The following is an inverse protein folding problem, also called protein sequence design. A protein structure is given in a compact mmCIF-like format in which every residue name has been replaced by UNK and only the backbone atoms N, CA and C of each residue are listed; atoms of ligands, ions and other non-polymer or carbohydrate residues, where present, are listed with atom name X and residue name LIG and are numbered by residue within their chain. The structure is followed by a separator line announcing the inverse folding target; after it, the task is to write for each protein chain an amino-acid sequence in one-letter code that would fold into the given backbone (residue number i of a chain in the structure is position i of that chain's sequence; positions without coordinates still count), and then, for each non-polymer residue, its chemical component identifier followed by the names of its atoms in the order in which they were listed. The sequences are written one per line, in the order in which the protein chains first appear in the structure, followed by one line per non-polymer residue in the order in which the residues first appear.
data_IF_930666682825
#
_entry.id   IF_930666682825
#
_cell.length_a   1.000
_cell.length_b   1.000
_cell.length_c   1.000
_cell.angle_alpha   90.00
_cell.angle_beta   90.00
_cell.angle_gamma   90.00
#
_symmetry.space_group_name_H-M   'P 1'
#
loop_
_entity.id
_entity.type
_entity.pdbx_description
1 polymer ?
#
# COMPACT_ATOMS: atom_id res chain seq x y z
N UNK A 1 -25.55 -15.24 16.15
CA UNK A 1 -24.90 -14.49 14.59
C UNK A 1 -23.91 -14.01 14.50
N UNK A 2 -22.75 -13.87 14.79
CA UNK A 2 -21.50 -12.86 14.76
C UNK A 2 -21.23 -11.86 13.21
N UNK A 3 -22.07 -11.18 13.48
CA UNK A 3 -21.62 -10.31 11.95
C UNK A 3 -20.36 -9.64 12.38
N UNK A 4 -19.73 -10.32 11.97
CA UNK A 4 -18.36 -9.83 11.54
C UNK A 4 -18.15 -7.82 11.50
N UNK A 5 -18.02 -7.12 12.31
CA UNK A 5 -17.92 -5.58 11.86
C UNK A 5 -17.95 -5.61 10.59
N UNK A 6 -18.31 -5.13 9.73
CA UNK A 6 -18.38 -5.32 8.57
C UNK A 6 -17.00 -4.25 7.74
N UNK A 7 -16.42 -4.98 7.11
CA UNK A 7 -15.82 -3.75 6.33
C UNK A 7 -16.11 -2.36 6.11
N UNK A 8 -17.26 -2.51 5.94
CA UNK A 8 -17.94 -1.28 5.99
C UNK A 8 -18.31 -0.66 6.88
N UNK A 9 -17.64 -0.90 8.17
CA UNK A 9 -17.17 -0.17 9.11
C UNK A 9 -16.16 0.64 8.81
N UNK A 10 -15.21 0.08 8.76
CA UNK A 10 -13.74 0.35 8.42
C UNK A 10 -13.89 1.69 7.45
N UNK A 11 -14.49 1.23 6.07
CA UNK A 11 -14.33 2.22 5.01
C UNK A 11 -15.41 3.44 5.41
N UNK A 12 -16.09 3.36 6.04
CA UNK A 12 -16.52 4.16 6.90
C UNK A 12 -15.51 5.10 7.58
N UNK A 13 -14.82 4.42 8.36
CA UNK A 13 -13.77 5.39 9.80
C UNK A 13 -12.49 5.70 8.58
N UNK A 14 -12.44 5.04 7.48
CA UNK A 14 -11.63 5.67 6.36
C UNK A 14 -11.86 6.42 5.55
N UNK A 15 -12.94 6.92 5.04
CA UNK A 15 -13.53 7.77 4.80
C UNK A 15 -13.39 9.09 4.07
N UNK A 16 -12.52 9.72 5.64
CA UNK A 16 -11.60 11.12 5.56
C UNK A 16 -10.34 11.02 4.81
N UNK A 17 -10.25 9.80 4.70
CA UNK A 17 -8.33 9.29 4.10
C UNK A 17 -8.53 9.06 2.58
N UNK A 18 -9.84 8.95 2.43
CA UNK A 18 -10.29 8.04 0.83
C UNK A 18 -10.04 9.13 -0.20
N UNK A 19 -10.24 10.37 -0.14
CA UNK A 19 -10.26 11.20 -1.41
C UNK A 19 -8.83 10.83 -2.31
N UNK A 20 -8.46 9.86 -2.35
CA UNK A 20 -7.47 9.61 -3.45
C UNK A 20 -6.47 8.10 -3.31
N UNK A 21 -7.47 7.59 -2.23
CA UNK A 21 -7.40 6.16 -2.22
C UNK A 21 -8.28 5.38 -2.10
N UNK A 22 -10.05 5.71 -2.56
CA UNK A 22 -11.01 5.27 -2.97
C UNK A 22 -11.05 3.79 -3.46
N UNK A 23 -9.98 3.72 -4.73
CA UNK A 23 -9.98 2.77 -5.75
C UNK A 23 -8.83 1.62 -5.28
N UNK A 24 -8.10 2.64 -4.63
CA UNK A 24 -7.21 1.51 -3.77
C UNK A 24 -7.50 0.50 -2.77
N UNK A 25 -8.29 1.07 -1.98
CA UNK A 25 -9.16 0.30 -0.93
C UNK A 25 -10.00 -0.97 -1.63
N UNK A 26 -10.71 -0.20 -2.59
CA UNK A 26 -11.54 -0.99 -3.67
C UNK A 26 -10.75 -2.22 -4.13
N UNK A 27 -9.65 -2.17 -4.50
CA UNK A 27 -8.84 -2.90 -5.38
C UNK A 27 -8.63 -3.98 -4.17
N UNK A 28 -7.61 -3.64 -3.06
CA UNK A 28 -7.46 -4.32 -1.99
C UNK A 28 -8.25 -4.94 -1.41
N UNK A 29 -9.47 -4.50 -1.29
CA UNK A 29 -10.45 -5.50 -1.01
C UNK A 29 -11.02 -6.55 -1.72
N UNK A 30 -11.09 -5.91 -2.95
CA UNK A 30 -11.62 -7.36 -4.13
C UNK A 30 -10.82 -8.28 -4.12
N UNK A 31 -9.21 -8.18 -4.00
CA UNK A 31 -7.53 -8.98 -4.08
C UNK A 31 -8.13 -9.61 -2.67
N UNK A 32 -8.43 -9.34 -1.50
CA UNK A 32 -8.45 -9.67 0.30
C UNK A 32 -9.64 -11.00 0.05
N UNK A 33 -10.62 -9.99 -0.67
CA UNK A 33 -11.85 -10.92 -1.38
C UNK A 33 -11.39 -12.43 -2.13
N UNK A 34 -10.64 -12.57 -2.76
CA UNK A 34 -10.15 -13.29 -4.12
C UNK A 34 -9.22 -14.53 -3.63
N UNK A 35 -8.25 -13.69 -2.71
CA UNK A 35 -7.05 -14.21 -1.59
C UNK A 35 -7.57 -15.19 -0.99
N UNK A 36 -9.02 -14.53 -0.09
CA UNK A 36 -9.54 -15.68 0.78
C UNK A 36 -10.22 -16.84 0.58
N UNK A 37 -10.09 -17.31 -0.95
CA UNK A 37 -10.10 -18.53 -1.43
C UNK A 37 -8.73 -19.19 -1.94
N UNK A 38 -7.49 -18.42 -1.52
CA UNK A 38 -5.67 -18.65 -1.32
C UNK A 38 -5.44 -18.58 -0.62
N UNK A 39 -5.38 -19.40 0.37
CA UNK A 39 -4.32 -19.12 1.64
C UNK A 39 -3.06 -18.57 1.53
N UNK A 40 -1.91 -18.40 0.43
CA UNK A 40 -1.02 -18.11 -0.17
C UNK A 40 -1.10 -16.47 -0.65
N UNK A 41 -1.40 -15.80 -0.86
CA UNK A 41 -2.11 -14.60 -1.00
C UNK A 41 -1.84 -13.04 -0.13
N UNK A 42 -1.59 -13.45 1.07
CA UNK A 42 -1.20 -11.83 1.84
C UNK A 42 -0.02 -12.28 2.28
N UNK A 43 1.25 -12.81 1.39
CA UNK A 43 2.55 -12.55 1.18
C UNK A 43 2.95 -11.41 0.15
N UNK A 44 3.65 -10.53 0.68
CA UNK A 44 4.05 -10.47 2.24
C UNK A 44 3.19 -9.22 2.93
N UNK A 45 2.75 -9.44 4.29
CA UNK A 45 1.97 -8.64 5.37
C UNK A 45 2.87 -7.15 4.53
N UNK A 46 1.22 -6.44 4.86
CA UNK A 46 1.86 -5.11 4.81
C UNK A 46 0.76 -4.24 5.61
N UNK A 47 1.64 -2.83 5.96
CA UNK A 47 0.66 -1.79 6.23
C UNK A 47 0.25 -0.64 5.37
N UNK A 48 -0.58 0.27 5.54
CA UNK A 48 -0.78 1.29 4.69
C UNK A 48 -0.96 2.01 5.87
N UNK A 49 -0.56 3.56 6.40
CA UNK A 49 -0.59 3.99 7.20
C UNK A 49 -0.51 6.06 6.80
N UNK A 50 -1.52 6.75 7.21
CA UNK A 50 -1.12 8.11 7.03
C UNK A 50 -0.46 8.68 8.34
N UNK A 51 0.55 9.42 7.69
CA UNK A 51 1.55 9.72 8.66
C UNK A 51 1.30 11.09 9.13
N UNK A 52 0.56 11.75 7.91
CA UNK A 52 0.32 13.56 8.30
C UNK A 52 -0.92 13.24 7.07
N UNK A 53 -1.58 14.55 6.90
CA UNK A 53 -2.41 14.75 5.91
C UNK A 53 -1.87 14.75 4.12
N UNK A 54 -2.62 13.99 3.87
CA UNK A 54 -2.19 13.96 2.43
C UNK A 54 -0.73 13.01 2.07
N UNK A 55 0.02 12.17 3.36
CA UNK A 55 1.10 11.60 3.13
C UNK A 55 1.07 10.39 3.79
N UNK A 56 1.16 9.31 3.11
CA UNK A 56 0.99 7.98 3.20
C UNK A 56 2.21 7.01 3.47
N UNK A 57 2.11 5.83 4.29
CA UNK A 57 3.57 4.86 4.13
C UNK A 57 2.91 3.51 3.74
N UNK A 58 3.34 2.78 2.50
CA UNK A 58 2.90 1.50 2.60
C UNK A 58 4.16 0.89 3.06
N UNK A 59 3.85 0.08 4.09
CA UNK A 59 5.48 -0.75 4.74
C UNK A 59 4.89 -2.57 4.15
N UNK A 60 6.20 -2.73 3.96
CA UNK A 60 6.04 -4.66 3.23
C UNK A 60 6.92 -5.07 4.83
N UNK A 61 6.82 -6.33 5.06
CA UNK A 61 7.39 -7.19 6.20
C UNK A 61 8.07 -8.01 4.91
N UNK A 62 9.67 -7.69 4.87
CA UNK A 62 10.32 -8.05 3.36
C UNK A 62 11.61 -8.32 4.33
N UNK A 63 11.31 -9.09 5.56
CA UNK A 63 12.63 -9.53 6.56
C UNK A 63 13.41 -10.59 5.23
N UNK A 64 14.48 -11.07 5.54
CA UNK A 64 15.32 -11.89 4.49
C UNK A 64 15.54 -11.49 3.46
N UNK A 65 14.78 -10.42 2.35
CA UNK A 65 15.14 -9.91 0.91
C UNK A 65 16.20 -8.90 1.29
N UNK A 66 16.98 -9.52 -0.19
CA UNK A 66 18.14 -8.10 -0.28
C UNK A 66 17.41 -7.18 -1.02
N UNK A 67 17.51 -5.72 -0.56
CA UNK A 67 17.70 -4.83 -1.80
C UNK A 67 17.40 -5.18 -3.03
N UNK A 68 18.59 -6.18 -3.63
CA UNK A 68 18.58 -5.96 -5.03
C UNK A 68 17.71 -7.14 -5.46
N UNK A 69 16.82 -8.12 -4.16
CA UNK A 69 15.90 -9.08 -5.03
C UNK A 69 14.27 -8.35 -4.61
N UNK A 70 14.44 -7.15 -4.58
CA UNK A 70 13.34 -6.22 -4.83
C UNK A 70 13.10 -5.21 -5.89
N UNK A 71 12.06 -5.19 -6.31
CA UNK A 71 11.95 -4.01 -7.69
C UNK A 71 10.77 -3.10 -7.04
N UNK A 72 10.75 -1.63 -7.32
CA UNK A 72 9.80 -1.60 -7.28
C UNK A 72 9.25 -0.28 -8.19
N UNK A 73 8.45 -0.75 -9.50
CA UNK A 73 7.79 0.05 -10.40
C UNK A 73 6.47 0.95 -10.12
N UNK A 74 6.64 1.67 -11.06
CA UNK A 74 5.41 2.68 -10.97
C UNK A 74 4.86 2.45 -12.70
N UNK A 75 3.58 1.53 -13.00
CA UNK A 75 3.23 1.53 -14.23
C UNK A 75 1.71 2.19 -14.55
N UNK A 76 1.61 3.59 -14.95
CA UNK A 76 0.82 4.20 -14.96
C UNK A 76 0.37 4.93 -13.63
N UNK A 77 -0.77 4.39 -13.23
CA UNK A 77 -1.12 4.47 -11.78
C UNK A 77 -1.04 3.58 -10.94
N UNK A 78 -0.38 2.87 -11.18
CA UNK A 78 -0.16 1.21 -10.81
C UNK A 78 1.61 1.17 -9.52
N UNK A 79 1.43 0.97 -8.68
CA UNK A 79 2.84 0.63 -7.65
C UNK A 79 2.94 -0.79 -7.60
N UNK A 80 3.67 -0.98 -8.51
CA UNK A 80 4.24 -2.70 -8.61
C UNK A 80 5.11 -2.93 -8.01
N UNK A 81 5.44 -3.83 -6.69
CA UNK A 81 6.41 -4.15 -5.66
C UNK A 81 6.53 -5.73 -5.94
N UNK A 82 7.53 -5.75 -6.57
CA UNK A 82 8.06 -7.32 -7.09
C UNK A 82 9.39 -8.10 -6.06
N UNK A 83 9.08 -9.32 -5.44
CA UNK A 83 10.12 -9.93 -4.71
C UNK A 83 10.52 -11.07 -5.20
N UNK A 84 12.05 -11.59 -5.45
CA UNK A 84 12.33 -12.89 -5.71
C UNK A 84 13.40 -12.97 -4.60
N UNK A 85 12.87 -14.30 -4.03
CA UNK A 85 13.39 -15.25 -3.22
C UNK A 85 14.14 -16.14 -3.82
N UNK A 86 15.15 -15.97 -3.14
CA UNK A 86 16.73 -17.11 -3.15
C UNK A 86 15.94 -18.37 -2.75
N UNK A 87 16.70 -19.42 -3.57
CA UNK A 87 16.50 -20.73 -3.03
C UNK A 87 17.34 -20.85 -1.65
N UNK A 88 16.72 -21.47 -0.86
CA UNK A 88 16.89 -22.10 0.41
C UNK A 88 17.82 -23.35 0.62
N UNK A 89 19.22 -22.93 0.83
CA UNK A 89 20.13 -23.74 0.62
C UNK A 89 20.20 -24.84 1.82
N UNK A 90 19.91 -24.32 2.90
CA UNK A 90 19.59 -24.70 4.36
C UNK A 90 18.46 -25.69 4.57
N UNK A 91 17.44 -25.91 3.63
CA UNK A 91 15.94 -26.93 3.62
C UNK A 91 16.20 -27.79 4.64
N UNK A 92 17.41 -28.85 4.53
CA UNK A 92 17.68 -29.98 5.22
C UNK A 92 18.17 -29.44 6.85
N UNK A 93 18.44 -28.33 7.15
CA UNK A 93 18.85 -28.13 8.69
C UNK A 93 17.75 -27.97 9.25
N UNK A 94 16.81 -27.19 9.24
CA UNK A 94 15.23 -26.88 10.08
C UNK A 94 14.81 -28.09 10.79
N UNK A 95 14.61 -27.88 12.13
CA UNK A 95 13.73 -28.58 13.26
C UNK A 95 12.24 -28.28 12.45
N UNK A 96 12.48 -26.82 12.66
CA UNK A 96 11.21 -26.34 12.40
C UNK A 96 11.37 -24.63 11.45
N UNK A 97 10.59 -24.38 10.52
CA UNK A 97 10.35 -23.74 9.49
C UNK A 97 9.37 -22.98 9.58
N UNK A 98 8.87 -21.83 10.35
CA UNK A 98 7.89 -20.94 10.13
C UNK A 98 8.03 -19.45 9.53
N UNK A 99 9.34 -19.61 8.98
CA UNK A 99 9.58 -18.25 8.05
C UNK A 99 10.05 -18.68 6.87
N UNK A 100 9.14 -17.89 5.80
CA UNK A 100 9.90 -18.75 4.11
C UNK A 100 9.40 -17.54 3.43
N UNK A 101 10.72 -16.98 2.81
CA UNK A 101 10.59 -15.94 1.86
C UNK A 101 10.25 -16.78 0.12
N UNK A 102 9.03 -16.13 0.04
CA UNK A 102 8.62 -16.06 -1.79
C UNK A 102 8.91 -15.49 -2.82
N UNK A 103 8.68 -15.68 -3.88
CA UNK A 103 8.20 -14.86 -4.85
C UNK A 103 7.19 -14.05 -4.98
N UNK A 104 7.13 -13.01 -5.12
CA UNK A 104 5.98 -12.15 -4.72
C UNK A 104 5.35 -11.07 -5.74
N UNK A 105 4.50 -10.60 -5.96
CA UNK A 105 4.23 -9.56 -7.03
C UNK A 105 3.03 -8.71 -5.77
N UNK A 106 3.11 -7.57 -6.06
CA UNK A 106 2.22 -7.33 -5.07
C UNK A 106 1.36 -5.45 -5.97
N UNK A 107 0.34 -4.98 -6.33
CA UNK A 107 -0.02 -4.26 -7.01
C UNK A 107 -0.67 -3.08 -6.07
N UNK A 108 -0.31 -1.91 -6.15
CA UNK A 108 -0.96 -1.20 -5.66
C UNK A 108 -1.83 -0.06 -6.54
N UNK A 109 -3.36 0.55 -6.63
CA UNK A 109 -3.69 1.02 -7.82
C UNK A 109 -3.58 2.84 -6.66
N UNK A 110 -2.89 3.38 -7.41
CA UNK A 110 -3.19 4.77 -6.74
C UNK A 110 -3.95 6.07 -7.66
N UNK A 111 -4.26 6.84 -7.11
CA UNK A 111 -5.17 8.00 -7.42
C UNK A 111 -4.16 8.93 -7.82
N UNK A 112 -4.93 9.52 -9.07
CA UNK A 112 -4.19 10.30 -10.28
C UNK A 112 -3.07 10.90 -9.67
N UNK A 113 -3.56 12.08 -8.27
CA UNK A 113 -2.67 13.00 -7.39
C UNK A 113 -2.06 12.32 -6.61
N UNK A 114 -1.88 10.42 -6.83
CA UNK A 114 -0.43 10.34 -5.90
C UNK A 114 0.59 10.47 -6.07
N UNK A 115 1.69 10.86 -5.69
CA UNK A 115 3.24 11.10 -5.60
C UNK A 115 3.83 9.84 -4.44
N UNK A 116 4.78 9.06 -5.73
CA UNK A 116 6.04 8.72 -4.49
C UNK A 116 7.25 8.99 -4.87
N UNK A 117 7.24 9.62 -3.28
CA UNK A 117 7.96 10.69 -2.90
C UNK A 117 9.51 9.69 -2.79
N UNK A 118 9.57 8.49 -1.97
CA UNK A 118 10.59 7.85 -1.42
C UNK A 118 10.13 6.28 -1.38
N UNK A 119 11.05 5.32 -1.53
CA UNK A 119 11.04 4.35 -1.00
C UNK A 119 12.30 3.71 -0.31
N UNK A 120 12.53 2.80 1.07
CA UNK A 120 13.42 2.62 1.45
C UNK A 120 12.94 1.22 2.19
N UNK A 121 14.69 0.04 2.39
CA UNK A 121 14.68 -0.88 3.23
C UNK A 121 15.13 -0.62 4.41
N UNK A 122 14.33 -0.51 5.50
CA UNK A 122 15.29 -0.51 6.90
C UNK A 122 14.11 -1.37 8.19
N UNK A 123 15.25 -2.38 8.85
CA UNK A 123 14.85 -3.58 9.64
C UNK A 123 14.09 -4.30 8.89
N UNK A 124 14.16 -4.64 7.70
CA UNK A 124 13.70 -6.19 7.30
C UNK A 124 12.02 -5.65 6.75
N UNK A 125 11.55 -4.18 6.63
CA UNK A 125 10.30 -3.64 6.19
C UNK A 125 11.18 -2.69 5.01
N UNK A 126 10.13 -2.86 4.17
CA UNK A 126 10.06 -1.88 2.45
C UNK A 126 8.91 -0.81 3.01
N UNK A 127 9.54 0.20 3.13
CA UNK A 127 8.60 1.64 3.14
C UNK A 127 8.56 2.55 1.96
N UNK A 128 7.14 2.67 1.20
CA UNK A 128 7.24 3.65 0.41
C UNK A 128 5.98 4.72 0.64
N UNK A 129 6.78 5.80 0.49
CA UNK A 129 6.42 7.19 1.08
C UNK A 129 5.82 7.71 -0.25
N UNK A 130 4.13 7.76 -0.01
CA UNK A 130 3.68 8.53 -0.91
C UNK A 130 2.85 9.68 -0.52
N UNK A 131 2.81 10.98 -1.57
CA UNK A 131 2.14 12.07 -1.25
C UNK A 131 0.93 12.35 -2.21
N UNK A 132 -0.11 12.71 -1.46
CA UNK A 132 -1.24 13.38 -2.60
C UNK A 132 -1.03 14.67 -2.60
N UNK A 133 -0.91 14.68 -3.89
CA UNK A 133 -1.05 16.43 -4.47
C UNK A 133 -2.38 17.21 -4.79
N UNK A 134 -2.86 16.32 -4.05
CA UNK A 134 -4.31 17.35 -3.93
C UNK A 134 -4.04 18.65 -3.13
N UNK A 135 -3.77 19.54 -3.68
CA UNK A 135 -3.15 20.75 -3.15
C UNK A 135 -4.18 21.41 -2.36
N UNK A 136 -3.93 22.67 -1.75
CA UNK A 136 -4.88 23.88 -1.04
C UNK A 136 -5.19 25.09 -2.02
N UNK A 137 -5.03 23.81 -3.58
CA UNK A 137 -5.81 25.02 -4.64
C UNK A 137 -7.45 24.56 -4.57
N UNK A 138 -7.60 23.73 -3.96
CA UNK A 138 -9.20 23.61 -3.98
C UNK A 138 -9.62 24.05 -2.39
N UNK A 139 -8.74 24.76 -2.17
CA UNK A 139 -9.30 25.73 -1.02
C UNK A 139 -10.02 27.28 -2.06
N UNK A 140 -11.19 27.21 -0.98
CA UNK A 140 -12.16 28.32 -1.08
C UNK A 140 -10.77 29.87 -1.97
N UNK A 141 -11.53 29.68 -3.35
CA UNK A 141 -10.73 31.13 -4.12
C UNK A 141 -12.12 32.60 -3.65
N UNK A 142 -11.44 33.47 -2.96
CA UNK A 142 -12.18 34.20 -3.09
C UNK A 142 -11.78 34.99 -4.20
N UNK A 143 -12.89 35.49 -4.78
CA UNK A 143 -12.65 36.14 -6.85
C UNK A 143 -13.45 37.59 -5.57
N UNK A 144 -12.47 38.54 -6.07
CA UNK A 144 -12.79 39.74 -5.91
C UNK A 144 -13.61 40.24 -6.96
N UNK A 145 -14.51 41.84 -7.01
CA UNK A 145 -15.67 42.15 -7.42
C UNK A 145 -14.83 43.12 -8.08
N UNK A 146 -14.97 43.76 -9.40
CA UNK A 146 -14.22 44.85 -9.67
C UNK A 146 -15.83 45.56 -10.01
N UNK A 147 -15.61 46.73 -10.12
CA UNK A 147 -16.71 47.24 -10.41
C UNK A 147 -17.28 48.48 -9.52
N UNK A 148 -18.35 49.39 -9.78
CA UNK A 148 -18.50 50.39 -9.09
C UNK A 148 -19.07 50.12 -7.95
N UNK A 149 -18.96 50.98 -6.32
CA UNK A 149 -19.92 50.61 -5.45
C UNK A 149 -21.43 50.22 -5.59
#
# INVERSE_FOLDING_TARGET
MTTFPSLIDYSKTLQPFSIGFDKFFDEVSQMTTEIGKKAIANYPPYNIKQVEKNKYIIELAVAGFAKSDIEVTLEGNKLVIKGSAKEDEDADQYFYKGIANRNFIRTFTLADKIEIKNAEMVNGMLKVWLENLVQTQDAIKRITINGDE
#
